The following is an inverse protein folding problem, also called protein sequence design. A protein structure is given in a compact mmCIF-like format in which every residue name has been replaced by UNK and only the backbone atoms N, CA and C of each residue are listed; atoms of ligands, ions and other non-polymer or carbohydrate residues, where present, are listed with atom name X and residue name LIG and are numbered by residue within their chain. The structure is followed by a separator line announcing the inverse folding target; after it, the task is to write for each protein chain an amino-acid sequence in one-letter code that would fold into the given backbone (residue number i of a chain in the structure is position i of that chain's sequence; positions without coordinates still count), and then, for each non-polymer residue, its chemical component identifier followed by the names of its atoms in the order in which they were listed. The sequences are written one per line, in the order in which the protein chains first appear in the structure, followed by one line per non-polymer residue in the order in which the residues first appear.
data_IF_854070495700
#
_entry.id   IF_854070495700
#
_cell.length_a   1.000
_cell.length_b   1.000
_cell.length_c   1.000
_cell.angle_alpha   90.00
_cell.angle_beta   90.00
_cell.angle_gamma   90.00
#
_symmetry.space_group_name_H-M   'P 1'
#
loop_
_entity.id
_entity.type
_entity.pdbx_description
1 polymer ?
#
# COMPACT_ATOMS: atom_id res chain seq x y z
N UNK A 1 3.77 -7.01 -26.05
CA UNK A 1 3.92 -7.49 -25.05
C UNK A 1 3.31 -8.19 -24.18
N UNK A 2 4.12 -8.93 -22.66
CA UNK A 2 3.34 -9.60 -22.34
C UNK A 2 2.05 -9.30 -21.22
N UNK A 3 1.28 -9.78 -20.98
CA UNK A 3 0.05 -9.78 -20.79
C UNK A 3 0.27 -9.08 -19.28
N UNK A 4 1.26 -9.38 -18.56
CA UNK A 4 2.17 -9.13 -17.14
C UNK A 4 2.52 -7.83 -16.95
N UNK A 5 3.18 -7.46 -18.24
CA UNK A 5 3.81 -6.24 -18.03
C UNK A 5 2.89 -4.90 -17.89
N UNK A 6 2.22 -5.41 -19.19
CA UNK A 6 0.58 -4.69 -19.31
C UNK A 6 0.25 -4.41 -17.89
N UNK A 7 0.06 -5.46 -17.16
CA UNK A 7 -0.67 -4.82 -15.55
C UNK A 7 0.17 -4.24 -14.79
N UNK A 8 1.31 -4.56 -14.69
CA UNK A 8 2.69 -3.65 -13.81
C UNK A 8 2.69 -2.54 -13.65
N UNK A 9 2.40 -1.60 -15.39
CA UNK A 9 2.41 -0.75 -15.70
C UNK A 9 1.63 0.90 -15.50
N UNK A 10 0.22 -0.61 -15.35
CA UNK A 10 -1.16 0.02 -14.61
C UNK A 10 -1.33 0.33 -13.20
N UNK A 11 -1.09 -0.62 -12.35
CA UNK A 11 -0.66 -0.83 -11.03
C UNK A 11 0.73 0.62 -10.67
N UNK A 12 1.50 0.98 -11.68
CA UNK A 12 2.61 1.97 -11.48
C UNK A 12 1.84 3.32 -11.28
N UNK A 13 0.84 3.26 -12.57
CA UNK A 13 0.65 4.73 -12.70
C UNK A 13 -0.76 5.08 -12.06
N UNK A 14 -1.76 4.08 -11.49
CA UNK A 14 -2.56 4.25 -10.15
C UNK A 14 -1.52 5.06 -8.94
N UNK A 15 -0.43 3.97 -8.33
CA UNK A 15 0.08 4.57 -7.41
C UNK A 15 0.99 5.99 -7.61
N UNK A 16 0.94 6.30 -8.77
CA UNK A 16 2.06 7.71 -9.31
C UNK A 16 0.72 8.56 -9.25
N UNK A 17 -0.94 8.04 -9.44
CA UNK A 17 -1.75 9.03 -9.42
C UNK A 17 -2.21 9.58 -7.88
N UNK A 18 -1.72 8.37 -6.84
CA UNK A 18 -1.76 8.58 -5.69
C UNK A 18 -1.38 10.20 -5.36
N UNK A 19 0.20 10.35 -5.20
CA UNK A 19 0.82 11.61 -4.96
C UNK A 19 0.13 12.57 -5.61
N UNK A 20 -0.81 12.68 -6.10
CA UNK A 20 -1.48 14.03 -6.60
C UNK A 20 -3.01 14.30 -5.87
N UNK A 21 -3.47 13.33 -5.02
CA UNK A 21 -4.39 13.16 -4.31
C UNK A 21 -4.40 14.58 -3.12
N UNK A 22 -5.16 15.03 -3.11
CA UNK A 22 -5.60 16.38 -2.61
C UNK A 22 -5.63 16.43 -1.23
N UNK A 23 -5.02 16.78 -0.06
CA UNK A 23 -5.22 16.36 0.95
C UNK A 23 -6.44 16.97 1.76
N UNK A 24 -7.21 15.42 2.43
CA UNK A 24 -7.94 15.85 3.30
C UNK A 24 -7.60 15.62 4.69
N UNK A 25 -8.39 15.83 5.82
CA UNK A 25 -8.02 15.51 7.35
C UNK A 25 -7.92 13.92 7.41
N UNK A 26 -6.98 13.73 8.11
CA UNK A 26 -6.80 12.19 8.41
C UNK A 26 -7.99 11.86 9.44
N UNK A 27 -8.38 10.80 8.75
CA UNK A 27 -9.23 9.75 9.59
C UNK A 27 -9.04 9.10 10.39
N UNK A 28 -9.54 8.27 11.39
CA UNK A 28 -9.12 7.41 12.77
C UNK A 28 -9.07 6.28 11.44
N UNK A 29 -8.37 5.05 12.06
CA UNK A 29 -7.69 4.04 11.06
C UNK A 29 -8.14 2.79 12.09
N UNK A 30 -8.21 1.66 11.67
CA UNK A 30 -8.44 0.53 12.16
C UNK A 30 -6.84 -0.78 10.98
N UNK A 31 -6.13 -0.45 11.65
CA UNK A 31 -5.00 -1.46 11.38
C UNK A 31 -4.89 -2.89 11.90
N UNK A 32 -5.53 -3.88 11.13
CA UNK A 32 -5.73 -5.10 11.26
C UNK A 32 -4.36 -5.93 11.37
N UNK A 33 -3.37 -6.42 11.37
CA UNK A 33 -2.28 -6.74 11.55
C UNK A 33 -1.96 -8.41 10.97
N UNK A 34 -1.64 -8.50 10.04
CA UNK A 34 -1.03 -9.72 10.02
C UNK A 34 0.45 -10.01 10.40
N UNK A 35 0.51 -11.26 10.62
CA UNK A 35 2.08 -11.95 11.31
C UNK A 35 2.40 -12.16 9.61
N UNK A 36 4.24 -11.39 9.54
CA UNK A 36 4.54 -11.82 8.36
C UNK A 36 5.25 -13.14 8.08
N UNK A 37 4.97 -13.82 7.22
CA UNK A 37 5.47 -15.44 7.32
C UNK A 37 7.39 -15.38 6.80
N UNK A 38 7.55 -14.18 5.82
CA UNK A 38 8.80 -14.28 5.86
C UNK A 38 10.00 -13.67 6.79
N UNK A 39 9.56 -12.60 7.65
CA UNK A 39 10.34 -12.11 9.15
C UNK A 39 10.01 -12.51 10.48
N UNK A 40 8.50 -12.99 10.29
CA UNK A 40 8.31 -13.49 12.16
C UNK A 40 7.70 -12.10 12.66
N UNK A 41 7.61 -10.85 11.89
CA UNK A 41 7.32 -9.40 12.37
C UNK A 41 5.27 -9.96 12.42
N UNK A 42 5.33 -9.22 14.29
CA UNK A 42 4.07 -9.50 14.50
C UNK A 42 2.96 -8.14 15.25
N UNK A 43 2.13 -8.33 15.49
CA UNK A 43 1.13 -7.07 16.16
C UNK A 43 1.89 -6.03 17.08
N UNK A 44 3.11 -6.51 17.65
CA UNK A 44 3.71 -4.84 18.29
C UNK A 44 4.59 -4.64 17.64
N UNK A 45 5.13 -5.29 16.58
CA UNK A 45 5.92 -4.73 15.64
C UNK A 45 5.72 -3.31 15.07
N UNK A 46 4.21 -3.91 14.20
CA UNK A 46 4.21 -2.54 13.83
C UNK A 46 2.90 -1.62 14.60
N UNK A 47 2.75 -1.73 15.50
CA UNK A 47 1.45 -1.13 16.63
C UNK A 47 3.17 0.05 17.38
N UNK A 48 4.80 -0.30 17.73
CA UNK A 48 5.40 0.47 17.39
C UNK A 48 6.16 1.45 16.27
N UNK A 49 5.85 0.61 15.07
CA UNK A 49 5.66 1.77 14.36
C UNK A 49 5.23 3.01 13.97
N UNK A 50 3.40 2.16 13.80
CA UNK A 50 2.46 2.55 13.33
C UNK A 50 2.30 4.18 14.19
N UNK A 51 2.53 4.02 15.99
CA UNK A 51 2.46 4.88 16.75
C UNK A 51 3.61 5.66 16.75
N UNK A 52 4.91 5.39 16.35
CA UNK A 52 6.10 5.94 15.81
C UNK A 52 6.19 7.32 14.50
N UNK A 53 4.87 7.28 13.98
CA UNK A 53 4.61 7.88 12.33
C UNK A 53 4.10 9.35 12.88
N UNK A 54 5.51 10.22 12.83
CA UNK A 54 5.11 11.62 12.93
C UNK A 54 4.46 12.24 11.29
N UNK A 55 2.58 12.14 11.82
CA UNK A 55 1.83 13.25 11.07
C UNK A 55 1.94 14.38 11.83
N UNK A 56 2.18 15.31 10.39
CA UNK A 56 1.82 16.56 10.56
C UNK A 56 0.11 16.61 10.86
N UNK A 57 0.29 17.19 12.44
CA UNK A 57 -1.64 17.36 12.74
C UNK A 57 -1.85 16.22 14.21
N UNK A 58 -0.53 15.73 14.68
CA UNK A 58 -0.98 14.32 15.47
C UNK A 58 -0.81 13.28 15.42
N UNK A 59 -0.30 11.89 16.03
CA UNK A 59 -0.53 10.87 15.48
C UNK A 59 -2.07 10.07 14.80
N UNK A 60 -1.65 9.75 13.99
CA UNK A 60 -2.75 9.28 13.22
C UNK A 60 -3.41 8.48 14.29
N UNK A 61 -4.94 9.00 14.51
CA UNK A 61 -5.84 8.00 15.46
C UNK A 61 -5.87 6.16 15.03
N UNK A 62 -4.89 5.31 14.94
CA UNK A 62 -4.85 4.26 14.59
C UNK A 62 -4.60 3.02 15.54
N UNK A 63 -5.99 2.32 15.56
CA UNK A 63 -5.89 1.01 16.38
C UNK A 63 -5.55 -0.18 15.98
N UNK A 64 -4.57 -0.59 16.83
CA UNK A 64 -3.68 -1.59 16.15
C UNK A 64 -4.23 -2.83 16.86
N UNK A 65 -4.62 -3.70 15.77
CA UNK A 65 -5.01 -5.39 16.05
C UNK A 65 -4.63 -6.45 15.56
N UNK A 66 -4.31 -7.38 15.71
CA UNK A 66 -4.59 -8.83 15.14
C UNK A 66 -5.16 -8.92 13.74
N UNK A 67 -5.01 -8.67 13.20
CA UNK A 67 -5.71 -9.79 12.27
C UNK A 67 -6.81 -10.52 11.89
N UNK A 68 -7.09 -11.84 12.82
CA UNK A 68 -8.05 -12.54 13.52
C UNK A 68 -8.52 -12.08 13.99
N UNK A 69 -8.69 -10.84 15.03
CA UNK A 69 -9.48 -10.14 15.80
C UNK A 69 -10.59 -9.39 14.78
N UNK A 70 -12.12 -9.87 15.55
CA UNK A 70 -13.33 -8.78 14.90
C UNK A 70 -13.02 -7.80 14.78
N UNK A 71 -12.69 -6.66 13.76
CA UNK A 71 -13.10 -5.06 13.42
C UNK A 71 -14.09 -4.83 14.67
N UNK A 72 -13.29 -3.52 15.35
CA UNK A 72 -14.28 -2.85 16.57
C UNK A 72 -15.75 -2.19 15.86
N UNK A 73 -16.61 -2.86 16.89
CA UNK A 73 -17.53 -1.30 16.43
C UNK A 73 -17.18 -0.03 16.31
N UNK A 74 -17.77 0.90 15.67
CA UNK A 74 -17.55 1.98 15.18
C UNK A 74 -17.42 2.46 13.62
N UNK A 75 -17.26 1.73 12.34
CA UNK A 75 -17.41 2.36 11.37
C UNK A 75 -16.23 2.77 10.90
N UNK A 76 -14.72 2.78 11.93
CA UNK A 76 -13.85 3.28 11.39
C UNK A 76 -13.06 2.56 10.23
N UNK A 77 -12.52 3.32 8.69
CA UNK A 77 -12.06 2.20 7.97
C UNK A 77 -10.87 1.39 8.23
N UNK A 78 -10.99 0.16 8.03
CA UNK A 78 -9.89 -0.80 8.14
C UNK A 78 -8.70 -1.05 6.98
N UNK A 79 -7.61 -1.13 7.49
CA UNK A 79 -6.72 -1.43 6.41
C UNK A 79 -5.93 -2.64 6.95
N UNK A 80 -5.95 -4.38 6.16
CA UNK A 80 -4.89 -4.94 6.66
C UNK A 80 -3.87 -4.93 6.21
N UNK A 81 -2.90 -4.97 6.87
CA UNK A 81 -1.46 -4.94 6.63
C UNK A 81 -0.43 -6.31 6.84
N UNK A 82 0.52 -6.89 6.15
CA UNK A 82 1.97 -7.40 7.08
C UNK A 82 2.13 -6.65 8.13
N UNK A 83 2.80 -7.06 9.16
CA UNK A 83 3.46 -6.49 10.22
C UNK A 83 4.72 -5.74 9.52
N UNK A 84 5.42 -6.06 8.90
CA UNK A 84 6.65 -5.57 8.39
C UNK A 84 6.64 -4.16 7.85
N UNK A 85 5.34 -4.21 6.80
CA UNK A 85 5.66 -2.87 6.05
C UNK A 85 4.90 -1.56 6.63
N UNK A 86 6.30 -0.64 5.77
CA UNK A 86 6.39 0.80 6.47
C UNK A 86 5.31 1.07 5.35
N UNK A 87 3.96 2.02 5.82
CA UNK A 87 3.50 2.17 4.49
C UNK A 87 3.66 3.64 4.76
N UNK A 88 3.89 4.67 3.13
CA UNK A 88 4.08 5.79 3.17
C UNK A 88 3.00 6.77 3.54
N UNK A 89 3.18 7.92 3.82
CA UNK A 89 2.15 9.04 4.46
C UNK A 89 1.02 8.80 3.68
N UNK A 90 0.99 8.89 1.89
CA UNK A 90 0.02 8.75 1.00
C UNK A 90 -1.17 7.52 1.09
N UNK A 91 -0.89 6.65 1.97
CA UNK A 91 -1.35 5.43 1.74
C UNK A 91 -2.68 6.01 2.87
N UNK A 92 -2.46 6.43 4.02
CA UNK A 92 -3.41 7.35 5.15
C UNK A 92 -4.38 7.98 4.54
N UNK A 93 -3.60 8.93 3.09
CA UNK A 93 -4.43 9.93 2.69
C UNK A 93 -5.71 8.99 1.47
N UNK A 94 -4.71 8.63 0.77
CA UNK A 94 -6.39 7.98 -0.27
C UNK A 94 -6.85 6.81 0.60
N UNK A 95 -6.86 6.49 1.75
CA UNK A 95 -7.84 5.69 2.90
C UNK A 95 -8.49 6.81 2.76
N UNK A 96 -8.07 7.73 4.01
CA UNK A 96 -9.14 8.61 3.75
C UNK A 96 -9.99 9.47 2.93
N UNK A 97 -9.90 9.59 2.18
CA UNK A 97 -10.21 9.81 0.74
C UNK A 97 -11.44 8.67 0.00
N UNK A 98 -10.97 8.04 0.64
CA UNK A 98 -12.20 6.54 0.00
C UNK A 98 -12.85 6.56 1.46
N UNK A 99 -12.68 6.42 2.53
CA UNK A 99 -13.59 6.82 3.45
C UNK A 99 -14.94 7.52 3.93
N UNK A 100 -14.19 8.76 3.24
CA UNK A 100 -15.16 10.14 3.07
C UNK A 100 -16.41 9.55 2.46
N UNK A 101 -16.49 8.60 1.34
CA UNK A 101 -17.68 8.86 1.12
C UNK A 101 -18.09 7.05 1.19
N UNK A 102 -17.39 6.24 1.92
CA UNK A 102 -18.00 5.08 2.55
C UNK A 102 -17.07 4.63 3.71
N UNK A 103 -17.66 4.59 5.23
CA UNK A 103 -17.37 4.43 6.27
C UNK A 103 -16.90 2.78 6.63
N UNK A 104 -17.89 2.07 5.87
CA UNK A 104 -17.52 0.44 5.66
C UNK A 104 -16.69 0.31 5.19
N UNK A 105 -15.21 0.71 4.77
CA UNK A 105 -14.07 0.87 4.09
C UNK A 105 -13.00 -0.40 4.81
N UNK A 106 -12.99 -1.36 3.82
CA UNK A 106 -11.53 -2.59 4.31
C UNK A 106 -11.20 -3.06 2.95
N UNK A 107 -9.53 -2.53 3.23
CA UNK A 107 -8.86 -2.50 2.16
C UNK A 107 -7.45 -3.09 2.47
N UNK A 108 -7.00 -3.66 1.48
CA UNK A 108 -5.45 -4.33 1.82
C UNK A 108 -4.44 -4.18 1.37
N UNK A 109 -3.30 -4.09 2.20
CA UNK A 109 -1.81 -3.59 1.33
C UNK A 109 -1.86 -4.96 -0.06
N UNK A 110 -1.16 -4.58 -0.64
CA UNK A 110 -0.62 -5.79 -1.78
C UNK A 110 -0.09 -6.76 -1.35
N UNK A 111 1.22 -6.41 0.26
CA UNK A 111 1.36 -7.26 0.17
C UNK A 111 0.63 -8.71 1.15
N UNK A 112 -0.22 -8.11 1.69
CA UNK A 112 -1.42 -9.26 2.46
C UNK A 112 -1.78 -9.50 1.57
N UNK A 113 -2.54 -8.96 0.75
CA UNK A 113 -3.10 -9.60 -0.51
C UNK A 113 -2.38 -10.46 -1.12
N UNK A 114 -1.13 -10.53 -1.74
CA UNK A 114 -0.56 -11.53 -1.73
C UNK A 114 -0.10 -12.64 -1.54
N UNK A 115 0.15 -12.37 0.07
CA UNK A 115 0.11 -13.54 1.03
C UNK A 115 -0.69 -14.44 1.09
N UNK A 116 -1.99 -14.29 1.24
CA UNK A 116 -3.55 -14.07 1.50
C UNK A 116 -3.96 -14.97 -0.17
N UNK A 117 -3.56 -14.66 -0.72
CA UNK A 117 -4.26 -15.36 -2.38
C UNK A 117 -3.89 -17.05 -2.10
N UNK A 118 -5.19 -17.71 -2.98
CA UNK A 118 -5.36 -19.14 -3.28
C UNK A 118 -3.49 -18.98 -4.34
N UNK A 119 -3.49 -20.47 -3.79
CA UNK A 119 -2.29 -21.13 -4.68
C UNK A 119 -2.67 -21.09 -6.76
N UNK A 120 -1.18 -20.44 -7.42
CA UNK A 120 -1.75 -20.33 -8.35
C UNK A 120 -0.78 -20.10 -9.58
N UNK A 121 -0.87 -19.56 -11.15
CA UNK A 121 0.05 -18.81 -11.58
C UNK A 121 0.47 -17.58 -10.75
N UNK A 122 1.74 -17.44 -11.24
CA UNK A 122 2.09 -15.81 -11.13
C UNK A 122 1.13 -14.71 -11.72
N UNK A 123 0.78 -14.95 -12.87
CA UNK A 123 0.69 -14.09 -13.85
C UNK A 123 -1.07 -14.05 -13.87
N UNK A 124 -1.88 -14.92 -13.38
CA UNK A 124 -3.71 -14.63 -12.98
C UNK A 124 -3.34 -14.25 -11.31
N UNK A 125 -2.53 -14.43 -10.79
CA UNK A 125 -2.61 -13.55 -9.17
C UNK A 125 -2.20 -12.00 -8.95
N UNK A 126 -1.00 -11.38 -10.25
CA UNK A 126 -0.99 -10.44 -10.55
C UNK A 126 -1.97 -9.90 -11.31
N UNK A 127 -2.93 -10.38 -12.17
CA UNK A 127 -4.41 -9.66 -12.75
C UNK A 127 -5.38 -9.66 -12.34
N UNK A 128 -5.31 -10.46 -10.83
CA UNK A 128 -6.21 -10.65 -9.86
C UNK A 128 -5.86 -9.37 -8.90
N UNK A 129 -5.01 -8.41 -8.35
CA UNK A 129 -4.01 -7.69 -7.77
C UNK A 129 -4.57 -6.79 -8.58
N UNK A 130 -4.59 -6.08 -9.83
CA UNK A 130 -4.27 -4.74 -11.10
C UNK A 130 -5.82 -5.05 -10.81
N UNK A 131 -7.09 -6.06 -10.61
CA UNK A 131 -8.37 -5.79 -11.01
C UNK A 131 -8.67 -5.21 -9.60
N UNK A 132 -8.43 -5.62 -8.36
CA UNK A 132 -8.77 -5.42 -7.21
C UNK A 132 -8.22 -3.73 -6.85
N UNK A 133 -7.26 -3.16 -7.49
CA UNK A 133 -6.80 -1.91 -7.42
C UNK A 133 -7.79 -1.05 -8.15
N UNK A 134 -8.57 -1.45 -9.13
CA UNK A 134 -9.37 -0.81 -9.78
C UNK A 134 -10.54 0.58 -9.46
N UNK A 135 -10.76 0.14 -8.11
CA UNK A 135 -11.67 1.26 -7.71
C UNK A 135 -10.76 2.55 -7.23
N UNK A 136 -9.06 2.21 -7.81
CA UNK A 136 -8.87 4.02 -7.52
C UNK A 136 -8.48 4.76 -8.89
N UNK A 137 -9.26 3.53 -10.58
CA UNK A 137 -8.86 4.25 -11.29
C UNK A 137 -9.61 5.80 -11.55
N UNK A 138 -10.42 5.98 -10.47
CA UNK A 138 -11.37 6.98 -11.13
C UNK A 138 -11.99 7.94 -9.73
N UNK A 139 -12.33 8.97 -10.13
CA UNK A 139 -12.98 10.23 -8.72
C UNK A 139 -14.53 9.64 -8.90
N UNK A 140 -15.42 9.98 -7.82
CA UNK A 140 -15.00 9.76 -6.34
C UNK A 140 -14.30 8.26 -6.17
N UNK A 141 -13.18 7.95 -5.70
CA UNK A 141 -12.74 6.41 -5.37
C UNK A 141 -14.40 5.76 -5.14
N UNK A 142 -14.13 4.18 -5.91
CA UNK A 142 -15.85 3.48 -5.17
C UNK A 142 -14.83 2.23 -5.32
N UNK A 143 -14.38 2.03 -3.55
CA UNK A 143 -13.59 0.63 -3.15
C UNK A 143 -15.13 -0.25 -3.31
N UNK A 144 -14.10 -1.76 -3.58
CA UNK A 144 -14.79 -2.93 -3.67
C UNK A 144 -14.67 -3.66 -2.53
N UNK A 145 -15.22 -4.81 -2.16
CA UNK A 145 -15.54 -5.57 -0.80
C UNK A 145 -14.11 -6.33 -0.74
N UNK A 146 -12.79 -6.63 -1.62
CA UNK A 146 -11.86 -7.12 -1.93
C UNK A 146 -10.67 -6.04 -2.02
N UNK A 147 -11.18 -4.85 -1.97
CA UNK A 147 -10.20 -3.70 -2.38
C UNK A 147 -8.82 -3.97 -2.10
N UNK A 148 -7.74 -3.87 -2.77
CA UNK A 148 -5.77 -3.64 -2.38
C UNK A 148 -5.86 -2.18 -2.92
N UNK A 149 -4.73 -1.46 -1.57
CA UNK A 149 -4.33 0.08 -1.79
C UNK A 149 -3.40 -0.45 -3.10
N UNK A 150 -3.86 0.68 -4.15
CA UNK A 150 -2.69 0.67 -5.45
C UNK A 150 -1.04 1.31 -4.87
N UNK A 151 -0.80 0.91 -3.80
CA UNK A 151 0.39 1.30 -3.03
C UNK A 151 1.60 0.34 -2.14
N UNK A 152 2.62 0.54 -3.27
CA UNK A 152 3.88 -0.12 -2.67
C UNK A 152 4.50 0.41 -0.99
N UNK A 153 4.68 -0.66 -0.36
CA UNK A 153 5.30 -0.53 1.19
C UNK A 153 6.59 -0.74 0.85
N UNK A 154 7.32 -0.90 2.06
CA UNK A 154 8.83 -0.92 2.83
C UNK A 154 8.78 -1.51 3.24
N UNK A 155 10.02 -2.10 3.68
CA UNK A 155 10.41 -2.98 4.78
C UNK A 155 10.11 -1.92 6.05
N UNK A 156 9.76 -2.25 7.22
CA UNK A 156 10.43 -2.06 8.39
C UNK A 156 11.73 -1.24 8.52
N UNK A 157 11.89 0.03 8.98
CA UNK A 157 13.44 0.28 9.61
C UNK A 157 13.19 -0.92 10.89
N UNK A 158 14.64 -1.90 10.98
CA UNK A 158 14.90 -2.11 12.52
C UNK A 158 15.79 -1.06 13.03
N UNK A 159 15.72 -0.36 14.26
CA UNK A 159 16.49 0.79 14.45
C UNK A 159 17.90 0.26 15.26
N UNK A 160 17.74 -1.39 15.21
CA UNK A 160 19.13 -1.97 16.01
C UNK A 160 19.78 -2.58 14.58
N UNK A 161 19.93 -2.40 13.34
CA UNK A 161 20.50 -2.57 12.41
C UNK A 161 21.29 -2.05 11.64
N UNK A 162 22.61 -2.14 10.87
CA UNK A 162 23.46 -1.27 10.77
C UNK A 162 23.40 -0.37 9.48
N UNK A 163 23.37 0.57 9.18
CA UNK A 163 23.26 1.35 7.72
C UNK A 163 23.20 0.78 6.52
N UNK A 164 24.17 -0.52 6.14
CA UNK A 164 24.35 -0.90 4.82
C UNK A 164 23.04 -1.93 5.03
N UNK A 165 22.31 -2.34 5.97
CA UNK A 165 21.14 -3.41 6.13
C UNK A 165 19.99 -2.47 6.16
N UNK A 166 20.31 -1.72 6.51
CA UNK A 166 18.97 -0.43 5.83
C UNK A 166 18.62 -0.21 5.24
N UNK A 167 19.95 -0.05 4.33
CA UNK A 167 19.58 0.92 2.68
C UNK A 167 18.94 0.01 2.21
N UNK A 168 19.25 -1.51 2.19
CA UNK A 168 18.41 -2.72 1.65
C UNK A 168 16.70 -2.68 1.84
N UNK A 169 16.48 -2.11 3.29
CA UNK A 169 15.22 -2.01 3.71
C UNK A 169 14.42 -1.30 3.19
N UNK A 170 15.34 0.18 2.61
CA UNK A 170 14.64 1.24 1.87
C UNK A 170 14.40 1.07 0.78
N UNK A 171 14.57 -0.45 -0.55
CA UNK A 171 13.94 -0.53 -1.06
C UNK A 171 12.45 -1.09 -1.49
N UNK A 172 12.48 -0.26 -1.86
CA UNK A 172 10.73 -0.68 -2.34
C UNK A 172 10.45 -1.59 -3.17
N UNK A 173 9.08 -2.50 -3.17
CA UNK A 173 9.21 -3.34 -4.29
C UNK A 173 7.35 -3.12 -4.22
N UNK A 174 6.90 -3.25 -5.56
CA UNK A 174 5.55 -3.38 -5.42
C UNK A 174 4.86 -4.35 -5.17
N UNK A 175 4.40 -5.41 -5.42
CA UNK A 175 4.68 -6.57 -4.40
C UNK A 175 4.32 -6.44 -2.99
N UNK A 176 5.49 -6.83 -2.57
CA UNK A 176 5.73 -7.26 -0.99
C UNK A 176 7.47 -6.77 -0.61
N UNK A 177 7.42 -5.99 0.37
CA UNK A 177 8.67 -6.19 0.93
C UNK A 177 9.93 -6.96 0.81
N UNK A 178 9.52 -8.39 0.99
CA UNK A 178 10.16 -9.36 0.95
C UNK A 178 10.45 -10.32 -0.37
N UNK A 179 10.20 -9.53 -1.10
CA UNK A 179 10.28 -10.38 -2.46
C UNK A 179 11.59 -10.61 -3.08
N UNK A 180 12.01 -11.91 -2.88
CA UNK A 180 13.43 -12.44 -3.42
C UNK A 180 13.64 -13.17 -4.79
N UNK A 181 12.44 -13.29 -5.53
CA UNK A 181 12.23 -13.94 -7.04
C UNK A 181 12.87 -12.93 -7.83
N UNK A 182 13.52 -14.06 -8.97
CA UNK A 182 13.70 -13.22 -10.30
C UNK A 182 13.31 -12.52 -11.16
N UNK A 183 12.27 -13.39 -11.34
CA UNK A 183 10.85 -12.56 -12.81
C UNK A 183 10.23 -11.38 -12.13
N UNK A 184 10.54 -11.07 -10.88
CA UNK A 184 9.31 -10.47 -9.77
C UNK A 184 10.44 -8.94 -10.24
N UNK A 185 11.78 -9.23 -9.47
CA UNK A 185 12.90 -7.97 -9.71
C UNK A 185 12.47 -7.03 -10.91
N UNK A 186 12.69 -8.32 -11.99
CA UNK A 186 12.41 -7.52 -13.52
C UNK A 186 11.35 -6.80 -13.44
N UNK A 187 10.10 -7.05 -13.03
CA UNK A 187 8.81 -6.44 -13.49
C UNK A 187 8.93 -5.23 -11.68
N UNK A 188 9.99 -5.35 -11.16
CA UNK A 188 9.52 -4.22 -10.13
C UNK A 188 10.79 -3.43 -10.42
N UNK A 189 11.78 -3.53 -11.86
CA UNK A 189 12.25 -2.26 -11.93
C UNK A 189 11.53 -1.93 -12.80
N UNK A 190 10.61 -2.37 -13.79
CA UNK A 190 9.91 -1.54 -14.66
C UNK A 190 8.54 -1.10 -14.40
N UNK A 191 8.20 -1.27 -12.78
CA UNK A 191 7.03 -0.59 -12.14
C UNK A 191 7.86 0.71 -11.81
N UNK A 192 9.02 0.58 -11.14
CA UNK A 192 9.66 1.74 -10.58
C UNK A 192 9.76 3.09 -11.69
N UNK A 193 10.01 2.55 -12.64
CA UNK A 193 10.15 3.31 -13.87
C UNK A 193 9.12 3.99 -14.11
N UNK A 194 7.76 3.05 -14.30
CA UNK A 194 6.54 3.83 -15.14
C UNK A 194 6.16 4.77 -14.21
N UNK A 195 6.05 3.97 -12.71
CA UNK A 195 5.44 5.29 -11.63
C UNK A 195 6.32 6.37 -11.67
N UNK A 196 8.09 6.43 -12.12
CA UNK A 196 8.64 7.65 -11.87
C UNK A 196 7.93 8.55 -12.81
N UNK A 197 8.25 8.09 -14.40
CA UNK A 197 7.28 8.78 -15.38
C UNK A 197 6.29 8.82 -15.71
N UNK A 198 5.13 8.64 -14.65
CA UNK A 198 4.01 8.90 -14.69
C UNK A 198 3.73 9.91 -13.85
N UNK A 199 4.64 9.99 -12.32
CA UNK A 199 4.66 11.10 -11.80
C UNK A 199 4.85 12.09 -11.80
N UNK A 200 6.18 12.08 -13.08
CA UNK A 200 6.38 13.78 -14.00
C UNK A 200 5.37 14.05 -14.91
N UNK A 201 5.04 13.36 -15.56
CA UNK A 201 3.84 13.40 -16.73
C UNK A 201 2.21 14.26 -15.83
N UNK A 202 2.47 13.61 -14.70
CA UNK A 202 1.25 14.29 -13.67
C UNK A 202 1.55 15.43 -13.42
N UNK A 203 2.76 15.97 -13.25
CA UNK A 203 3.09 16.86 -12.33
C UNK A 203 3.45 17.87 -13.65
N UNK A 204 3.72 17.51 -14.66
CA UNK A 204 3.97 18.83 -15.62
C UNK A 204 2.18 19.11 -15.67
N UNK A 205 1.49 18.63 -15.93
CA UNK A 205 -0.09 18.67 -16.61
C UNK A 205 -0.68 19.69 -15.28
N UNK A 206 -0.23 19.27 -14.28
CA UNK A 206 -0.41 20.00 -12.75
C UNK A 206 -0.19 21.65 -13.35
N UNK A 207 1.50 21.51 -13.49
CA UNK A 207 1.33 22.66 -13.58
C UNK A 207 1.27 23.72 -14.67
N UNK A 208 0.58 22.96 -15.57
CA UNK A 208 0.16 23.68 -17.35
C UNK A 208 -1.29 24.16 -16.54
N UNK A 209 -2.02 23.39 -15.48
CA UNK A 209 -3.50 23.95 -14.92
C UNK A 209 -3.47 25.38 -13.94
N UNK A 210 -1.96 25.58 -13.86
CA UNK A 210 -1.85 27.35 -13.36
C UNK A 210 -2.16 27.31 -11.64
N UNK A 211 -1.89 26.34 -11.21
CA UNK A 211 -2.25 25.90 -9.70
C UNK A 211 -0.37 26.16 -9.01
#
# INVERSE_FOLDING_TARGET
MSGVTAVVERMARREAAVFFLRSREMTPLVARVMRCPACGAGTDDAEEYLHGLPVWGGPPAVTVLPATEPRPPGGDPALTMLACEALPARAFLLIAEAAHGNVALDVRTRAAAWTTRPPGPEPAALHALDAAERWADVLPLRPSGDAVLPISTRLRPDPRQEWQAHRTRLAQHFLTPHCTAHSLRELNETYQRVRICAAADLLVREGQLGY
#
